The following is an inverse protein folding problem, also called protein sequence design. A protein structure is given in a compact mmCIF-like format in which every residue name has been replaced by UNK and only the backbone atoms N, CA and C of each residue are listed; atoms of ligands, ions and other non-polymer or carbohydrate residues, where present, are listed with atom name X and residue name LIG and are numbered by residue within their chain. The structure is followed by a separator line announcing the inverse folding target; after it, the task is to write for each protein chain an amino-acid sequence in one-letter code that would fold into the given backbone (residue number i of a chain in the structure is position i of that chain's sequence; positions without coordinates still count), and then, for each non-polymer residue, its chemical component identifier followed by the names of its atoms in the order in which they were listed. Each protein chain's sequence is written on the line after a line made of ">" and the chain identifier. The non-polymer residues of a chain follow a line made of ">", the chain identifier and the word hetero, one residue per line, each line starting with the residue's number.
data_IF_158030466161
#
_entry.id   IF_158030466161
#
_cell.length_a   1.000
_cell.length_b   1.000
_cell.length_c   1.000
_cell.angle_alpha   90.00
_cell.angle_beta   90.00
_cell.angle_gamma   90.00
#
_symmetry.space_group_name_H-M   'P 1'
#
loop_
_entity.id
_entity.type
_entity.pdbx_description
1 polymer ?
#
# COMPACT_ATOMS: atom_id res chain seq x y z
N UNK A 1 7.44 15.44 12.83
CA UNK A 1 6.68 15.15 11.70
C UNK A 1 6.45 15.63 10.62
N UNK A 2 6.92 15.50 9.60
CA UNK A 2 6.80 16.29 8.43
C UNK A 2 5.56 16.47 7.72
N UNK A 3 5.13 18.29 7.58
CA UNK A 3 3.56 18.12 7.03
C UNK A 3 3.56 17.84 5.53
N UNK A 4 2.39 16.97 4.58
CA UNK A 4 2.58 17.05 3.02
C UNK A 4 2.64 18.49 2.49
N UNK A 5 2.97 18.85 1.74
CA UNK A 5 3.04 20.26 0.99
C UNK A 5 1.36 20.45 1.04
N UNK A 6 0.82 22.31 0.92
CA UNK A 6 -0.15 21.93 0.61
C UNK A 6 -1.11 22.00 -0.62
N UNK A 7 -2.18 21.41 -1.08
CA UNK A 7 -3.10 21.33 -1.96
C UNK A 7 -2.77 21.96 -2.96
N UNK A 8 -2.63 23.11 -3.11
CA UNK A 8 -2.65 24.13 -3.74
C UNK A 8 -1.29 24.12 -4.83
N UNK A 9 0.03 23.38 -4.03
CA UNK A 9 1.37 23.11 -4.67
C UNK A 9 1.32 21.93 -5.28
N UNK A 10 0.30 21.06 -5.58
CA UNK A 10 0.13 19.81 -6.16
C UNK A 10 -0.72 20.47 -8.02
N UNK A 11 -0.08 19.66 -8.94
CA UNK A 11 -0.97 19.67 -9.72
C UNK A 11 -1.89 19.22 -10.62
N UNK A 12 -2.34 18.08 -9.40
CA UNK A 12 -3.50 17.22 -9.30
C UNK A 12 -3.87 16.91 -7.85
N UNK A 13 -5.70 16.31 -7.69
CA UNK A 13 -5.49 16.10 -6.54
C UNK A 13 -5.13 14.73 -6.27
N UNK A 14 -4.77 13.65 -7.27
CA UNK A 14 -4.02 12.77 -7.34
C UNK A 14 -2.81 12.60 -7.29
N UNK A 15 -1.50 13.70 -6.96
CA UNK A 15 -0.57 14.07 -7.07
C UNK A 15 -0.60 14.06 -5.22
N UNK A 16 -1.35 15.26 -4.93
CA UNK A 16 -1.42 15.62 -3.01
C UNK A 16 -1.42 14.19 -2.75
N UNK A 17 -3.33 13.27 -2.90
CA UNK A 17 -3.52 12.44 -2.37
C UNK A 17 -1.94 10.99 -2.63
N UNK A 18 -1.38 10.92 -3.19
CA UNK A 18 -0.08 10.10 -3.41
C UNK A 18 0.63 10.63 -2.08
N UNK A 19 1.00 11.83 -2.57
CA UNK A 19 2.27 12.55 -1.72
C UNK A 19 1.75 12.35 -0.10
N UNK A 20 0.08 12.35 0.21
CA UNK A 20 -0.35 11.83 1.37
C UNK A 20 -0.15 11.08 2.13
N UNK A 21 -1.00 10.19 1.36
CA UNK A 21 -0.42 8.40 1.55
C UNK A 21 0.83 7.99 1.88
N UNK A 22 2.19 8.31 0.80
CA UNK A 22 3.48 8.10 1.15
C UNK A 22 3.79 8.72 2.30
N UNK A 23 3.47 9.78 3.34
CA UNK A 23 3.80 10.28 4.15
C UNK A 23 2.62 10.10 5.22
N UNK A 24 2.12 9.18 5.50
CA UNK A 24 1.32 8.28 6.22
C UNK A 24 2.36 7.06 6.80
N UNK A 25 2.79 7.36 7.68
CA UNK A 25 3.78 6.33 8.48
C UNK A 25 2.72 5.04 9.13
N UNK A 26 1.54 5.44 9.62
CA UNK A 26 0.96 4.53 10.40
C UNK A 26 -0.38 4.00 10.13
N UNK A 27 -0.53 4.45 8.50
CA UNK A 27 -1.41 3.98 7.73
C UNK A 27 -2.40 5.00 7.74
N UNK A 28 -3.75 5.38 7.34
CA UNK A 28 -4.78 6.39 7.59
C UNK A 28 -5.80 6.16 8.43
N UNK A 29 -6.75 7.41 9.40
CA UNK A 29 -7.75 6.73 9.62
C UNK A 29 -8.74 5.85 9.07
N UNK A 30 -9.92 5.90 9.67
CA UNK A 30 -11.10 5.41 9.34
C UNK A 30 -12.15 6.06 8.41
N UNK A 31 -11.98 7.83 8.54
CA UNK A 31 -12.37 8.88 7.90
C UNK A 31 -11.86 9.04 6.60
N UNK A 32 -10.50 9.03 6.43
CA UNK A 32 -9.91 8.96 5.77
C UNK A 32 -9.63 7.88 4.59
N UNK A 33 -10.21 6.76 5.25
CA UNK A 33 -9.93 5.29 4.18
C UNK A 33 -10.68 5.39 3.02
N UNK A 34 -12.45 5.89 3.37
CA UNK A 34 -13.26 6.09 1.97
C UNK A 34 -12.48 6.98 1.01
N UNK A 35 -11.96 8.08 1.44
CA UNK A 35 -11.41 8.72 0.26
C UNK A 35 -10.26 7.97 -0.64
N UNK A 36 -9.16 7.49 0.52
CA UNK A 36 -8.33 6.92 -0.57
C UNK A 36 -8.70 5.80 -1.21
N UNK A 37 -10.25 4.61 -1.03
CA UNK A 37 -10.39 3.56 -1.71
C UNK A 37 -11.36 4.38 -3.14
N UNK A 38 -11.68 5.64 -2.74
CA UNK A 38 -11.64 5.86 -4.39
C UNK A 38 -11.07 6.47 -5.12
N UNK A 39 -10.01 7.27 -4.48
CA UNK A 39 -8.43 7.43 -5.06
C UNK A 39 -8.14 5.99 -5.50
N UNK A 40 -7.74 5.00 -4.93
CA UNK A 40 -7.61 3.87 -5.37
C UNK A 40 -8.30 3.10 -6.10
N UNK A 41 -9.26 3.59 -6.86
CA UNK A 41 -10.24 3.02 -7.37
C UNK A 41 -9.79 1.03 -8.59
N UNK A 42 -9.47 0.58 -8.04
CA UNK A 42 -9.28 -1.15 -8.23
C UNK A 42 -8.57 -1.32 -10.04
N UNK A 43 -7.94 -0.11 -10.72
CA UNK A 43 -7.15 0.63 -11.74
C UNK A 43 -6.01 0.74 -11.70
N UNK A 44 -4.91 -0.17 -12.01
CA UNK A 44 -3.78 0.59 -12.15
C UNK A 44 -3.45 2.15 -13.07
N UNK A 45 -3.14 3.06 -11.87
CA UNK A 45 -3.01 4.75 -12.17
C UNK A 45 -4.30 5.36 -12.81
N UNK A 46 -5.57 4.56 -12.03
CA UNK A 46 -6.86 5.41 -12.52
C UNK A 46 -6.77 7.00 -11.92
N UNK A 47 -6.29 7.18 -10.50
CA UNK A 47 -6.26 8.46 -9.58
C UNK A 47 -5.03 8.09 -9.25
N UNK A 48 -4.17 7.47 -8.73
CA UNK A 48 -2.96 7.80 -8.07
C UNK A 48 -1.87 7.48 -9.52
N UNK A 49 -1.32 8.96 -9.43
CA UNK A 49 -0.18 8.69 -10.69
C UNK A 49 1.09 8.28 -10.56
N UNK A 50 1.29 7.59 -11.41
CA UNK A 50 2.63 6.59 -11.47
C UNK A 50 3.91 7.29 -12.30
N UNK A 51 5.25 7.35 -11.42
CA UNK A 51 6.25 7.37 -12.29
C UNK A 51 7.15 6.74 -13.33
N UNK A 52 7.88 6.88 -14.13
CA UNK A 52 8.08 6.11 -14.99
C UNK A 52 8.74 4.73 -14.21
N UNK A 53 9.33 4.97 -13.33
CA UNK A 53 10.20 3.65 -12.58
C UNK A 53 9.08 2.68 -11.84
N UNK A 54 8.28 3.19 -11.47
CA UNK A 54 6.68 2.29 -11.08
C UNK A 54 5.78 1.79 -12.07
N UNK A 55 5.70 2.28 -13.39
CA UNK A 55 4.82 2.19 -14.14
C UNK A 55 5.99 0.97 -15.18
N UNK A 56 7.38 0.99 -15.00
CA UNK A 56 8.12 -0.22 -15.24
C UNK A 56 8.15 -1.45 -14.43
N UNK A 57 8.10 -1.22 -13.34
CA UNK A 57 7.95 -1.83 -12.54
C UNK A 57 6.54 -3.07 -12.94
N UNK A 58 5.27 -2.38 -12.88
CA UNK A 58 4.05 -2.68 -12.80
C UNK A 58 4.43 -4.23 -13.95
N UNK A 59 4.71 -3.00 -15.39
CA UNK A 59 4.58 -4.08 -16.58
C UNK A 59 5.59 -5.61 -16.57
N UNK A 60 6.96 -5.46 -15.53
CA UNK A 60 7.59 -6.45 -15.45
C UNK A 60 6.89 -7.51 -14.61
N UNK A 61 6.31 -7.35 -13.98
CA UNK A 61 5.43 -8.26 -13.00
C UNK A 61 4.88 -9.55 -13.73
N UNK A 62 5.08 -10.58 -13.07
CA UNK A 62 3.97 -11.91 -13.67
C UNK A 62 2.71 -11.55 -13.71
N UNK A 63 1.68 -12.41 -14.46
CA UNK A 63 0.43 -12.46 -14.39
C UNK A 63 0.04 -12.32 -12.98
N UNK A 64 0.66 -13.54 -12.10
CA UNK A 64 0.10 -13.87 -10.26
C UNK A 64 1.85 -13.23 -9.84
N UNK A 65 0.80 -12.11 -9.09
CA UNK A 65 2.14 -11.60 -8.14
C UNK A 65 1.78 -12.51 -6.86
N UNK A 66 2.75 -12.45 -5.76
CA UNK A 66 2.24 -13.24 -4.37
C UNK A 66 2.76 -11.79 -3.84
N UNK A 67 2.09 -11.58 -2.85
CA UNK A 67 2.28 -10.17 -2.02
C UNK A 67 2.13 -10.36 -0.40
N UNK A 68 2.50 -9.72 0.08
CA UNK A 68 2.67 -10.26 1.67
C UNK A 68 2.40 -8.27 2.78
N UNK A 69 1.80 -9.02 3.90
CA UNK A 69 1.18 -7.75 4.66
C UNK A 69 1.63 -7.98 6.31
N UNK A 70 2.48 -7.27 6.71
CA UNK A 70 2.43 -7.22 7.93
C UNK A 70 1.13 -6.31 8.84
N UNK A 71 0.99 -7.01 9.81
CA UNK A 71 -0.34 -6.52 11.11
C UNK A 71 0.02 -7.09 11.74
N UNK A 72 -0.80 -6.37 13.19
CA UNK A 72 -0.82 -7.11 14.54
C UNK A 72 -2.45 -6.38 15.34
N UNK A 73 -2.93 -7.88 15.46
CA UNK A 73 -3.98 -7.38 15.85
C UNK A 73 -4.40 -6.98 17.27
N UNK A 74 -3.24 -6.75 18.06
CA UNK A 74 -3.62 -5.96 19.22
C UNK A 74 -3.59 -4.34 18.78
N UNK A 75 -2.95 -3.99 17.65
CA UNK A 75 -3.40 -2.47 17.28
C UNK A 75 -4.57 -2.48 16.75
N UNK A 76 -5.52 -3.08 16.31
CA UNK A 76 -6.95 -3.33 15.84
C UNK A 76 -6.32 -2.99 13.93
N UNK A 77 -5.30 -3.79 13.70
CA UNK A 77 -4.82 -3.44 12.13
C UNK A 77 -5.16 -4.59 11.63
N UNK A 78 -5.93 -4.64 10.82
CA UNK A 78 -6.37 -5.87 9.97
C UNK A 78 -5.33 -6.20 8.79
N UNK A 79 -5.41 -7.43 8.41
CA UNK A 79 -4.31 -8.01 7.39
C UNK A 79 -5.30 -7.33 5.69
N UNK A 80 -6.18 -7.04 6.12
CA UNK A 80 -6.70 -6.80 4.67
C UNK A 80 -6.89 -5.27 4.45
N UNK A 81 -6.00 -4.80 4.69
CA UNK A 81 -5.78 -3.06 4.57
C UNK A 81 -5.34 -3.30 3.06
N UNK A 82 -5.02 -1.84 2.51
CA UNK A 82 -4.14 -1.57 1.12
C UNK A 82 -3.09 -1.55 1.20
N UNK A 83 -2.07 -1.66 1.88
CA UNK A 83 -0.64 -1.69 1.50
C UNK A 83 -0.24 -3.24 1.64
N UNK A 84 0.39 -3.55 0.48
CA UNK A 84 0.92 -4.55 0.41
C UNK A 84 2.62 -4.56 0.06
N UNK A 85 3.38 -5.70 -0.18
CA UNK A 85 4.81 -5.52 -0.17
C UNK A 85 5.08 -6.79 -1.05
N UNK A 86 5.90 -7.27 -2.02
CA UNK A 86 6.58 -8.20 -2.66
C UNK A 86 7.51 -9.17 -1.53
N UNK A 87 8.05 -8.04 -0.32
CA UNK A 87 8.97 -8.45 0.12
C UNK A 87 8.31 -8.89 1.50
N UNK A 88 8.58 -10.07 1.92
CA UNK A 88 8.18 -10.61 3.06
C UNK A 88 9.31 -9.93 4.24
N UNK A 89 10.40 -10.03 4.21
CA UNK A 89 11.17 -9.66 5.38
C UNK A 89 10.49 -8.00 5.38
N UNK A 90 10.02 -6.92 4.76
CA UNK A 90 9.37 -5.83 4.71
C UNK A 90 8.36 -5.71 5.07
N UNK A 91 7.53 -6.93 4.87
CA UNK A 91 6.38 -7.10 6.28
C UNK A 91 6.63 -7.39 7.20
N UNK A 92 7.54 -8.39 7.30
CA UNK A 92 7.56 -8.95 9.06
C UNK A 92 8.21 -7.53 10.01
N UNK A 93 9.10 -6.82 9.09
CA UNK A 93 9.69 -5.57 9.70
C UNK A 93 8.67 -4.74 10.02
N UNK A 94 7.32 -4.56 9.31
CA UNK A 94 6.50 -3.37 10.08
C UNK A 94 5.28 -4.13 10.99
N UNK A 95 5.44 -5.56 10.71
CA UNK A 95 4.43 -6.03 11.61
C UNK A 95 5.17 -6.17 13.29
N UNK A 96 6.28 -6.38 13.09
CA UNK A 96 7.23 -6.30 14.23
C UNK A 96 7.05 -4.90 15.06
N UNK A 97 7.17 -3.99 14.11
CA UNK A 97 7.69 -2.67 14.33
C UNK A 97 6.10 -1.77 15.28
N UNK A 98 5.21 -2.48 15.01
CA UNK A 98 3.73 -2.09 15.55
C UNK A 98 3.75 -2.49 16.72
N UNK A 99 4.18 -3.82 17.06
CA UNK A 99 3.90 -4.77 18.00
C UNK A 99 4.64 -4.38 19.49
N UNK A 100 3.67 -4.14 20.72
CA UNK A 100 4.65 -3.96 21.81
C UNK A 100 5.26 -4.86 22.25
N UNK A 101 4.64 -6.40 21.98
CA UNK A 101 5.13 -7.60 22.62
C UNK A 101 6.78 -7.75 21.39
N UNK A 102 6.66 -7.05 20.39
CA UNK A 102 7.87 -7.49 19.37
C UNK A 102 7.22 -8.57 18.56
N UNK A 103 6.56 -8.76 18.35
CA UNK A 103 5.46 -9.97 17.73
C UNK A 103 4.17 -9.51 16.56
N UNK A 104 5.00 -9.24 15.82
CA UNK A 104 3.77 -9.64 14.25
C UNK A 104 3.62 -10.36 13.35
N UNK A 105 2.43 -10.59 12.99
CA UNK A 105 2.25 -11.52 11.83
C UNK A 105 2.10 -10.85 10.27
N UNK A 106 2.38 -11.71 9.75
CA UNK A 106 2.42 -11.45 8.55
C UNK A 106 1.50 -12.40 7.42
N UNK A 107 0.27 -12.06 6.54
CA UNK A 107 -0.36 -12.47 5.74
C UNK A 107 0.07 -12.35 4.20
N UNK A 108 -0.14 -13.55 3.72
CA UNK A 108 0.67 -13.87 1.87
C UNK A 108 -0.94 -13.96 1.63
N UNK A 109 -0.67 -13.70 -0.15
CA UNK A 109 -1.66 -13.39 -0.94
C UNK A 109 -1.40 -14.04 -2.46
N UNK A 110 -2.17 -13.95 -3.45
CA UNK A 110 -1.98 -14.39 -4.50
C UNK A 110 -2.70 -13.57 -5.36
N UNK A 111 -2.35 -12.68 -5.85
CA UNK A 111 -2.99 -11.65 -6.39
C UNK A 111 -2.94 -11.61 -8.22
N UNK A 112 -3.73 -11.44 -9.18
CA UNK A 112 -3.58 -11.32 -10.99
C UNK A 112 -2.55 -9.65 -10.58
N UNK A 113 -2.01 -9.51 -11.24
CA UNK A 113 -1.01 -8.02 -10.91
C UNK A 113 -2.64 -7.28 -11.48
N UNK A 114 -3.32 -7.38 -12.49
CA UNK A 114 -4.15 -6.43 -12.66
C UNK A 114 -4.89 -5.66 -11.70
N UNK A 115 -4.97 -6.42 -10.19
CA UNK A 115 -5.74 -5.77 -9.45
C UNK A 115 -4.57 -4.97 -8.63
N UNK A 116 -3.70 -4.82 -8.73
CA UNK A 116 -2.48 -4.05 -8.55
C UNK A 116 -2.90 -2.55 -8.73
N UNK A 117 -3.01 -1.77 -7.88
CA UNK A 117 -4.21 -0.42 -8.48
C UNK A 117 -2.39 0.31 -8.40
N UNK A 118 -1.61 0.42 -7.93
CA UNK A 118 -0.94 1.54 -7.86
C UNK A 118 0.57 0.93 -7.00
N UNK A 119 1.82 1.63 -7.52
CA UNK A 119 3.20 0.80 -7.61
C UNK A 119 3.73 2.35 -6.82
N UNK A 120 4.24 2.15 -5.41
CA UNK A 120 4.40 3.05 -4.61
C UNK A 120 6.06 2.99 -4.55
N UNK A 121 7.24 3.81 -4.84
CA UNK A 121 8.67 3.44 -4.98
C UNK A 121 9.18 4.36 -3.91
N UNK A 122 8.43 5.40 -3.32
CA UNK A 122 8.85 6.58 -3.26
C UNK A 122 9.23 6.46 -1.28
N UNK A 123 9.27 5.42 -0.78
CA UNK A 123 9.91 5.19 0.60
C UNK A 123 11.27 4.31 0.47
N UNK A 124 12.47 5.23 0.17
CA UNK A 124 13.71 4.58 -0.09
C UNK A 124 13.45 2.98 -0.93
N UNK A 125 14.21 2.04 -0.08
CA UNK A 125 14.13 0.64 -1.00
C UNK A 125 12.59 0.29 -0.83
N UNK A 126 11.82 0.36 -0.37
CA UNK A 126 10.52 -0.44 0.16
C UNK A 126 9.43 -0.39 -1.38
N UNK A 127 9.02 -1.12 -1.75
CA UNK A 127 8.10 -1.60 -2.39
C UNK A 127 6.64 -1.52 -2.02
N UNK A 128 5.60 -0.94 -2.25
CA UNK A 128 4.84 -0.85 -1.68
C UNK A 128 3.68 -1.33 -2.99
N UNK A 129 2.73 -2.37 -2.82
CA UNK A 129 1.75 -2.40 -3.78
C UNK A 129 0.50 -2.03 -3.21
N UNK A 130 -0.18 -1.00 -4.21
CA UNK A 130 -1.58 -1.04 -3.33
C UNK A 130 -2.58 -2.15 -3.94
N UNK A 131 -3.61 -2.54 -2.99
CA UNK A 131 -4.73 -3.63 -3.48
C UNK A 131 -5.53 -3.81 -2.49
N UNK A 132 -6.70 -3.13 -3.18
CA UNK A 132 -8.12 -2.89 -2.09
C UNK A 132 -9.16 -3.45 -2.35
N UNK A 133 -8.78 -4.91 -2.75
CA UNK A 133 -10.40 -6.21 -2.85
C UNK A 133 -9.45 -7.49 -2.55
N UNK A 134 -8.30 -7.18 -1.76
CA UNK A 134 -7.90 -8.88 -1.35
C UNK A 134 -8.82 -9.16 0.08
N UNK A 135 -9.02 -10.52 -0.35
CA UNK A 135 -10.46 -11.60 0.60
C UNK A 135 -9.90 -12.76 1.09
N UNK A 136 -10.13 -13.11 1.72
CA UNK A 136 -9.90 -14.52 2.47
C UNK A 136 -9.40 -15.51 1.17
N UNK A 137 -10.27 -15.72 0.03
CA UNK A 137 -10.02 -16.44 -1.35
C UNK A 137 -8.38 -16.36 -1.46
N UNK A 138 -8.10 -15.16 -1.45
CA UNK A 138 -6.82 -14.63 -2.01
C UNK A 138 -5.40 -15.18 -1.45
N UNK A 139 -5.78 -15.55 0.26
CA UNK A 139 -4.59 -16.01 1.07
C UNK A 139 -4.38 -17.25 0.70
N UNK A 140 -3.03 -17.40 1.01
CA UNK A 140 -1.98 -18.28 0.84
C UNK A 140 -1.47 -19.37 2.12
#
# INVERSE_FOLDING_TARGET
>A
MAQPRPREEFDSDGEYLKAFWIMSEFGVDADAYDLFNSFFNGHFKSSCPQTVEEKKHWDELPEVVTIYRGYNPDNRRTWDGFSWTPDEDVAQFFADRRSEAGVGLVVSAEVSKARICAVLLQRGSEVEYIVTDVSDEDLT
#
